data_IF_344713567449
#
_entry.id   IF_344713567449
#
_cell.length_a   1.000
_cell.length_b   1.000
_cell.length_c   1.000
_cell.angle_alpha   90.00
_cell.angle_beta   90.00
_cell.angle_gamma   90.00
#
_symmetry.space_group_name_H-M   'P 1'
#
loop_
_entity.id
_entity.type
_entity.pdbx_description
1 polymer ?
#
# COMPACT_ATOMS: atom_id res chain seq x y z
N UNK A 1 7.05 -2.87 -0.29
CA UNK A 1 8.32 -2.33 -0.46
C UNK A 1 9.31 -2.91 0.39
N UNK A 2 10.70 -2.82 -0.13
CA UNK A 2 12.17 -3.08 0.24
C UNK A 2 12.45 -2.36 1.76
N UNK A 3 12.32 -3.17 3.34
CA UNK A 3 13.45 -2.41 3.89
C UNK A 3 12.02 -1.30 4.91
N UNK A 4 11.16 -1.19 4.14
CA UNK A 4 10.11 -0.35 4.40
C UNK A 4 10.28 0.20 6.24
N UNK A 5 9.97 -1.04 7.64
CA UNK A 5 10.03 -0.61 8.58
C UNK A 5 10.90 -0.06 8.86
N UNK A 6 12.67 0.09 8.31
CA UNK A 6 13.07 1.57 8.02
C UNK A 6 13.08 2.60 7.64
N UNK A 7 12.47 2.64 5.98
CA UNK A 7 12.22 3.56 5.77
C UNK A 7 10.95 4.30 6.62
N UNK A 8 10.00 3.74 7.37
CA UNK A 8 9.06 4.76 7.94
C UNK A 8 9.56 4.86 9.06
N UNK A 9 10.55 4.76 9.89
CA UNK A 9 10.90 4.91 11.01
C UNK A 9 10.37 6.56 11.08
N UNK A 10 10.58 6.68 11.97
CA UNK A 10 9.68 8.17 12.59
C UNK A 10 8.75 9.16 11.96
N UNK A 11 8.12 8.09 11.31
CA UNK A 11 6.71 8.52 10.57
C UNK A 11 5.95 8.38 11.28
N UNK A 12 4.46 9.38 11.21
CA UNK A 12 3.38 9.03 12.29
C UNK A 12 2.61 7.77 12.19
N UNK A 13 2.37 7.33 13.41
CA UNK A 13 1.71 6.33 13.50
C UNK A 13 0.04 6.65 13.98
N UNK A 14 -0.63 5.95 13.93
CA UNK A 14 -0.74 4.63 12.69
C UNK A 14 -0.76 4.38 11.65
N UNK A 15 -0.69 5.96 11.26
CA UNK A 15 -0.62 6.24 9.73
C UNK A 15 -0.09 7.26 9.14
N UNK A 16 0.63 7.27 8.55
CA UNK A 16 1.37 8.29 7.67
C UNK A 16 0.64 8.82 6.44
N UNK A 17 -0.24 9.89 6.26
CA UNK A 17 -0.73 10.24 5.10
C UNK A 17 -0.44 10.75 4.28
N UNK A 18 1.14 11.06 3.87
CA UNK A 18 2.30 11.29 2.77
C UNK A 18 2.44 10.02 2.54
N UNK A 19 2.41 8.94 3.37
CA UNK A 19 2.82 7.49 2.62
C UNK A 19 2.14 7.07 2.29
N UNK A 20 0.61 6.99 2.44
CA UNK A 20 -0.54 6.54 2.02
C UNK A 20 -0.88 7.27 0.63
N UNK A 21 -0.75 8.44 0.37
CA UNK A 21 -1.23 9.40 -0.77
C UNK A 21 -0.09 8.91 -1.92
N UNK A 22 1.37 8.50 -0.91
CA UNK A 22 2.10 8.40 -2.19
C UNK A 22 2.40 7.04 -2.57
N UNK A 23 1.74 6.05 -2.28
CA UNK A 23 1.51 4.45 -2.16
C UNK A 23 0.47 4.62 -3.24
N UNK A 24 -0.87 5.08 -3.33
CA UNK A 24 -2.07 5.08 -3.81
C UNK A 24 -1.83 6.04 -5.07
N UNK A 25 -0.73 6.86 -5.50
CA UNK A 25 -0.71 7.64 -6.21
C UNK A 25 0.66 6.56 -7.43
N UNK A 26 1.13 6.09 -6.35
CA UNK A 26 2.43 5.42 -7.13
C UNK A 26 1.20 3.88 -7.40
N UNK A 27 0.43 3.56 -7.18
CA UNK A 27 -0.40 2.02 -7.39
C UNK A 27 -1.02 3.09 -8.71
N UNK A 28 -1.78 3.96 -8.79
CA UNK A 28 -2.50 4.65 -9.85
C UNK A 28 -1.49 4.79 -11.48
N UNK A 29 -0.11 5.34 -11.11
CA UNK A 29 0.86 5.14 -12.10
C UNK A 29 1.12 4.11 -12.57
N UNK A 30 1.32 2.67 -11.93
CA UNK A 30 1.19 1.50 -12.74
C UNK A 30 0.38 1.04 -12.90
N UNK A 31 -1.04 1.09 -13.15
CA UNK A 31 -2.07 0.83 -13.53
C UNK A 31 -1.91 1.54 -14.85
N UNK A 32 -1.65 2.89 -14.99
CA UNK A 32 -2.17 3.37 -15.78
C UNK A 32 -0.95 2.94 -17.07
N UNK A 33 0.28 2.40 -16.20
CA UNK A 33 1.95 2.54 -17.69
C UNK A 33 2.24 0.83 -17.74
N UNK A 34 1.37 -0.33 -16.62
CA UNK A 34 1.49 -1.34 -17.34
C UNK A 34 0.43 -2.02 -18.05
N UNK A 35 1.05 -2.35 -19.12
CA UNK A 35 -0.10 -3.42 -20.50
C UNK A 35 -1.23 -4.41 -19.51
N UNK A 36 -2.19 -4.13 -20.03
CA UNK A 36 -2.93 -5.56 -19.32
C UNK A 36 -3.43 -5.63 -17.66
N UNK A 37 -2.93 -4.13 -17.22
CA UNK A 37 -3.50 -4.01 -16.12
C UNK A 37 -4.87 -3.54 -15.86
N UNK A 38 -5.87 -4.30 -15.04
CA UNK A 38 -7.13 -3.89 -14.66
C UNK A 38 -7.54 -2.99 -13.40
N UNK A 39 -7.07 -3.67 -12.54
CA UNK A 39 -6.79 -3.40 -11.14
C UNK A 39 -5.93 -3.29 -9.94
N UNK A 40 -6.00 -2.26 -9.48
CA UNK A 40 -4.52 -1.69 -8.44
C UNK A 40 -5.37 -2.07 -7.02
N UNK A 41 -4.58 -2.89 -6.19
CA UNK A 41 -5.10 -2.43 -4.78
C UNK A 41 -3.90 -1.93 -3.97
N UNK A 42 -3.98 -1.49 -3.36
CA UNK A 42 -3.03 -0.77 -2.26
C UNK A 42 -3.31 -1.35 -0.43
N UNK A 43 -2.27 -1.85 -0.05
CA UNK A 43 -2.40 -1.78 1.56
C UNK A 43 -0.57 -1.76 2.14
N UNK A 44 -0.31 -0.62 3.35
CA UNK A 44 0.65 -0.25 3.77
C UNK A 44 1.89 -0.15 2.69
N UNK A 45 2.87 -1.25 3.06
CA UNK A 45 3.70 -0.48 1.79
C UNK A 45 3.52 -2.07 0.19
N UNK A 46 2.89 -2.23 0.46
CA UNK A 46 2.63 -3.28 -0.64
C UNK A 46 1.70 -2.81 -1.67
N UNK A 47 1.49 -2.86 -2.85
CA UNK A 47 1.25 -3.31 -4.46
C UNK A 47 0.58 -4.15 -5.15
N UNK A 48 -0.59 -4.66 -5.12
CA UNK A 48 -1.20 -5.57 -5.74
C UNK A 48 -1.46 -5.25 -7.54
N UNK A 49 -1.25 -5.85 -8.32
CA UNK A 49 -1.81 -5.58 -9.66
C UNK A 49 -2.37 -6.46 -10.13
N UNK A 50 -3.75 -6.37 -10.91
CA UNK A 50 -4.31 -7.57 -11.53
C UNK A 50 -3.75 -7.47 -12.85
N UNK A 51 -3.12 -8.04 -13.68
CA UNK A 51 -2.98 -7.99 -15.49
C UNK A 51 -4.14 -8.97 -15.80
N UNK A 52 -4.60 -8.63 -17.40
CA UNK A 52 -5.32 -9.77 -17.82
C UNK A 52 -4.86 -9.60 -19.53
N UNK A 53 -4.59 -10.62 -19.91
CA UNK A 53 -4.48 -11.02 -21.39
C UNK A 53 -5.26 -11.31 -22.19
N UNK A 54 -6.49 -11.92 -21.90
CA UNK A 54 -7.83 -12.42 -22.77
C UNK A 54 -8.66 -11.23 -23.00
N UNK A 55 -8.38 -9.94 -22.67
CA UNK A 55 -10.11 -9.37 -23.00
C UNK A 55 -10.09 -8.53 -24.60
N UNK A 56 -9.21 -9.10 -25.43
CA UNK A 56 -9.24 -8.97 -27.14
C UNK A 56 -8.92 -9.97 -27.61
N UNK A 57 -8.88 -10.50 -28.59
CA UNK A 57 -8.20 -11.81 -29.93
C UNK A 57 -6.62 -11.26 -29.86
N UNK A 58 -6.45 -10.11 -29.97
CA UNK A 58 -4.90 -9.29 -29.81
C UNK A 58 -4.40 -9.13 -28.90
N UNK A 59 -4.83 -9.90 -27.91
CA UNK A 59 -4.22 -8.98 -26.43
C UNK A 59 -3.19 -10.32 -26.03
N UNK A 60 -2.40 -9.45 -25.81
CA UNK A 60 -0.69 -10.25 -25.50
C UNK A 60 -0.19 -9.94 -23.94
N UNK A 61 0.21 -11.14 -23.22
CA UNK A 61 0.90 -11.02 -21.87
C UNK A 61 1.77 -9.68 -22.34
N UNK A 62 1.80 -9.36 -21.06
CA UNK A 62 2.76 -7.84 -20.63
C UNK A 62 4.15 -8.85 -20.80
N UNK A 63 4.81 -8.22 -21.96
CA UNK A 63 6.51 -9.01 -21.80
C UNK A 63 6.82 -10.38 -22.15
N UNK A 64 5.76 -10.81 -23.22
CA UNK A 64 4.62 -12.56 -23.39
C UNK A 64 5.47 -13.39 -22.44
N UNK A 65 5.14 -12.53 -21.14
CA UNK A 65 5.03 -13.72 -19.69
C UNK A 65 6.55 -13.96 -19.15
N UNK A 66 7.50 -12.97 -19.66
CA UNK A 66 8.78 -12.71 -18.89
C UNK A 66 8.59 -12.21 -17.48
N UNK A 67 8.78 -13.32 -16.73
CA UNK A 67 8.78 -13.57 -15.67
C UNK A 67 10.04 -12.54 -14.79
N UNK A 68 10.89 -13.14 -15.42
CA UNK A 68 12.28 -11.84 -15.06
C UNK A 68 12.39 -10.26 -15.75
N UNK A 69 11.88 -10.23 -16.79
CA UNK A 69 11.58 -8.66 -17.40
C UNK A 69 10.28 -7.86 -16.71
N UNK A 70 9.10 -8.57 -15.92
CA UNK A 70 7.79 -8.13 -15.44
C UNK A 70 8.04 -7.74 -14.21
N UNK A 71 9.22 -8.75 -13.35
CA UNK A 71 9.45 -8.29 -11.99
C UNK A 71 10.52 -7.14 -11.95
N UNK A 72 11.48 -7.25 -12.99
CA UNK A 72 12.64 -6.22 -12.71
C UNK A 72 12.16 -4.83 -13.37
N UNK A 73 11.15 -4.80 -14.60
CA UNK A 73 10.58 -3.51 -14.57
C UNK A 73 9.37 -2.80 -13.85
N UNK A 74 8.56 -4.02 -13.54
CA UNK A 74 7.91 -3.65 -12.09
C UNK A 74 8.40 -2.57 -11.23
N UNK A 75 9.11 -3.44 -10.89
CA UNK A 75 10.10 -3.09 -8.95
C UNK A 75 11.09 -1.59 -9.04
N UNK A 76 11.61 -1.32 -10.72
CA UNK A 76 12.06 -0.28 -11.18
C UNK A 76 10.81 1.15 -11.51
N UNK A 77 9.79 0.71 -12.09
CA UNK A 77 8.18 1.60 -11.99
C UNK A 77 8.05 1.91 -10.85
N UNK A 78 8.11 0.78 -9.98
CA UNK A 78 7.32 1.40 -8.07
C UNK A 78 8.15 2.36 -7.68
N UNK A 79 9.42 1.88 -7.74
CA UNK A 79 10.72 2.74 -6.87
C UNK A 79 10.96 4.19 -7.62
N UNK A 80 11.03 4.22 -9.10
CA UNK A 80 10.79 5.79 -9.42
C UNK A 80 9.73 6.33 -9.26
N UNK A 81 8.15 6.10 -9.61
CA UNK A 81 6.66 6.21 -9.08
C UNK A 81 7.17 6.91 -7.75
N UNK A 82 7.07 6.24 -6.56
CA UNK A 82 7.10 5.79 -4.99
C UNK A 82 7.70 7.09 -4.97
N UNK A 83 9.07 7.45 -5.40
CA UNK A 83 10.35 8.78 -5.08
C UNK A 83 9.80 10.35 -5.52
N UNK A 84 9.28 9.49 -6.98
CA UNK A 84 8.44 11.41 -6.98
C UNK A 84 6.75 11.72 -6.89
N UNK A 85 6.50 10.50 -6.48
CA UNK A 85 5.19 10.75 -6.03
C UNK A 85 5.37 11.70 -4.27
N UNK A 86 6.17 10.44 -3.78
CA UNK A 86 6.50 11.25 -2.08
C UNK A 86 6.97 12.46 -2.16
N UNK A 87 7.86 12.50 -2.92
CA UNK A 87 8.84 14.11 -3.03
C UNK A 87 7.42 15.06 -3.56
N UNK A 88 6.90 15.04 -4.63
CA UNK A 88 5.66 15.79 -4.96
C UNK A 88 4.65 16.39 -3.61
N UNK A 89 4.42 15.20 -3.16
CA UNK A 89 2.99 15.31 -2.13
C UNK A 89 3.81 16.10 -1.27
N UNK A 90 5.21 15.58 -0.83
CA UNK A 90 5.71 16.40 0.14
C UNK A 90 5.94 18.00 0.19
N UNK A 91 6.49 18.08 -0.99
CA UNK A 91 6.55 19.39 -1.18
C UNK A 91 4.84 20.40 -1.17
N UNK A 92 3.57 19.98 -1.89
CA UNK A 92 2.45 20.07 -1.48
C UNK A 92 1.80 20.55 -0.52
N UNK A 93 2.05 19.28 0.80
CA UNK A 93 1.94 19.49 2.29
C UNK A 93 2.71 20.42 2.85
N UNK A 94 3.98 20.63 2.27
CA UNK A 94 4.67 21.35 3.29
C UNK A 94 4.99 22.73 4.33
N UNK A 95 3.72 23.10 3.40
CA UNK A 95 3.04 24.38 4.32
C UNK A 95 2.85 24.06 5.78
N UNK A 96 1.91 23.08 5.75
CA UNK A 96 1.16 22.74 6.90
C UNK A 96 1.66 21.82 7.92
N UNK A 97 3.22 21.59 7.33
CA UNK A 97 4.08 20.62 8.44
C UNK A 97 5.08 21.43 8.82
N UNK A 98 5.19 21.01 10.50
CA UNK A 98 6.20 21.42 11.24
C UNK A 98 7.55 21.31 10.67
N UNK A 99 8.70 22.25 11.44
CA UNK A 99 10.61 21.68 10.47
C UNK A 99 10.64 20.57 10.81
N UNK A 100 10.51 19.80 12.15
CA UNK A 100 11.05 18.74 12.31
C UNK A 100 10.74 17.68 11.75
N UNK A 101 9.05 17.82 11.44
CA UNK A 101 8.58 17.12 10.40
C UNK A 101 9.14 16.76 8.64
N UNK A 102 9.42 18.24 8.57
CA UNK A 102 9.94 18.66 6.62
C UNK A 102 11.25 17.98 6.96
N UNK A 103 12.50 17.80 8.00
CA UNK A 103 13.69 17.34 7.92
C UNK A 103 13.92 16.08 7.91
N UNK A 104 12.75 15.12 8.66
CA UNK A 104 12.16 13.82 8.47
C UNK A 104 12.75 13.27 7.25
N UNK A 105 11.03 13.74 6.77
CA UNK A 105 10.57 13.10 5.45
C UNK A 105 11.64 13.84 3.88
N UNK A 106 12.23 15.30 4.41
CA UNK A 106 13.48 15.14 3.23
C UNK A 106 14.17 13.97 3.19
N UNK A 107 14.55 13.74 4.44
CA UNK A 107 15.95 12.89 4.66
C UNK A 107 15.26 11.40 4.14
N UNK A 108 14.06 11.13 3.73
CA UNK A 108 13.50 9.86 3.29
C UNK A 108 13.26 10.35 1.63
N UNK A 109 13.86 11.37 0.76
CA UNK A 109 13.38 11.37 -0.68
C UNK A 109 14.61 10.37 -1.38
N UNK A 110 14.12 9.60 -2.16
CA UNK A 110 14.86 9.43 -3.35
C UNK A 110 15.40 7.99 -2.44
N UNK A 111 14.85 7.35 -1.39
CA UNK A 111 15.20 6.01 -0.25
C UNK A 111 14.62 4.72 -0.92
N UNK A 112 13.01 5.41 -0.77
CA UNK A 112 12.52 3.92 -1.13
C UNK A 112 12.61 3.08 -2.41
N UNK A 113 12.71 1.41 -1.99
CA UNK A 113 12.72 0.50 -2.96
C UNK A 113 11.79 -0.36 -2.97
N UNK A 114 11.50 -1.00 -4.02
CA UNK A 114 10.73 -2.17 -4.33
C UNK A 114 10.89 -3.15 -4.78
N UNK A 115 10.86 -4.20 -4.57
CA UNK A 115 10.86 -5.77 -5.24
C UNK A 115 9.64 -6.03 -5.65
N UNK A 116 9.42 -6.80 -6.60
CA UNK A 116 8.29 -7.26 -7.30
C UNK A 116 8.43 -9.42 -7.49
N UNK A 117 7.16 -9.54 -6.83
CA UNK A 117 6.67 -10.91 -7.58
C UNK A 117 5.54 -10.89 -8.59
N UNK A 118 5.91 -11.82 -9.18
CA UNK A 118 4.54 -12.65 -10.12
C UNK A 118 4.35 -13.70 -10.21
N UNK A 119 2.68 -13.65 -10.53
CA UNK A 119 2.46 -15.77 -10.57
C UNK A 119 0.95 -15.73 -11.14
N UNK A 120 0.70 -16.50 -11.47
CA UNK A 120 -0.44 -16.53 -12.45
C UNK A 120 -1.24 -17.27 -11.37
N UNK A 121 -2.99 -16.91 -11.48
CA UNK A 121 -3.93 -17.05 -10.76
C UNK A 121 -4.95 -17.83 -11.89
N UNK A 122 -5.64 -19.16 -11.75
CA UNK A 122 -6.97 -19.12 -12.23
C UNK A 122 -7.91 -17.98 -12.11
N UNK A 123 -8.60 -17.35 -13.25
CA UNK A 123 -9.58 -16.33 -13.18
C UNK A 123 -10.28 -16.13 -11.74
N UNK A 124 -11.16 -17.44 -11.39
CA UNK A 124 -12.07 -17.68 -10.42
C UNK A 124 -11.41 -17.39 -9.26
N UNK A 125 -9.81 -17.51 -9.03
CA UNK A 125 -9.24 -17.11 -7.88
C UNK A 125 -8.69 -15.95 -7.87
N UNK A 126 -8.62 -14.74 -8.51
CA UNK A 126 -8.61 -13.49 -8.39
C UNK A 126 -9.38 -13.11 -7.53
N UNK A 127 -10.32 -13.04 -7.18
CA UNK A 127 -11.22 -12.43 -6.28
C UNK A 127 -10.87 -12.67 -4.91
N UNK A 128 -10.81 -14.52 -4.67
CA UNK A 128 -10.11 -14.83 -3.32
C UNK A 128 -8.70 -14.40 -3.03
N UNK A 129 -7.91 -14.35 -4.22
CA UNK A 129 -6.77 -13.36 -3.69
C UNK A 129 -6.85 -12.37 -3.09
N UNK A 130 -7.81 -10.75 -3.82
CA UNK A 130 -7.67 -10.07 -3.60
C UNK A 130 -8.69 -10.01 -1.60
N UNK A 131 -9.49 -10.56 -1.60
CA UNK A 131 -10.36 -10.71 -0.14
C UNK A 131 -8.90 -11.42 0.71
N UNK A 132 -8.53 -11.66 0.72
CA UNK A 132 -7.02 -12.22 1.13
C UNK A 132 -5.92 -11.17 1.66
N UNK A 133 -5.92 -10.47 0.67
CA UNK A 133 -5.14 -9.64 1.01
C UNK A 133 -5.97 -8.28 1.76
N UNK A 134 -7.10 -8.18 1.47
CA UNK A 134 -7.71 -6.97 2.26
C UNK A 134 -8.34 -7.57 3.99
N UNK A 135 -8.41 -8.71 3.83
CA UNK A 135 -8.01 -9.49 5.35
C UNK A 135 -6.68 -9.50 6.13
N UNK A 136 -5.97 -9.67 5.39
CA UNK A 136 -4.54 -9.55 5.76
C UNK A 136 -4.34 -7.78 6.52
N UNK A 137 -4.81 -6.86 5.66
CA UNK A 137 -4.70 -5.53 5.58
C UNK A 137 -5.66 -5.18 7.11
N UNK A 138 -6.89 -5.07 7.17
CA UNK A 138 -7.28 -5.44 8.52
C UNK A 138 -7.14 -6.11 9.28
N UNK A 139 -6.33 -7.43 9.66
CA UNK A 139 -5.69 -7.08 10.54
C UNK A 139 -4.22 -6.67 11.07
N UNK A 140 -3.74 -6.26 10.18
CA UNK A 140 -2.53 -5.62 10.02
C UNK A 140 -2.64 -3.93 10.88
N UNK A 141 -4.16 -3.38 9.88
CA UNK A 141 -4.32 -1.91 10.56
C UNK A 141 -4.69 -2.12 12.63
N UNK A 142 -5.09 -2.94 12.35
CA UNK A 142 -6.07 -3.01 13.94
C UNK A 142 -4.66 -3.58 14.70
N UNK A 143 -3.56 -3.71 14.30
CA UNK A 143 -2.17 -3.96 15.21
C UNK A 143 -1.76 -3.08 15.43
N UNK A 144 -1.23 -2.14 14.10
CA UNK A 144 -0.52 -0.88 13.92
C UNK A 144 -1.63 0.07 15.11
N UNK A 145 -2.55 0.31 15.05
CA UNK A 145 -3.63 0.84 15.88
C UNK A 145 -3.41 0.71 17.45
N UNK A 146 -3.20 -0.88 17.45
CA UNK A 146 -3.06 -0.76 19.24
C UNK A 146 -1.47 -1.42 19.42
N UNK A 147 -0.35 -1.11 18.73
CA UNK A 147 1.03 -0.49 18.56
C UNK A 147 1.17 0.72 18.89
N UNK A 148 0.10 1.80 18.18
CA UNK A 148 0.31 3.25 18.54
C UNK A 148 -0.04 3.44 19.47
N UNK A 149 -1.13 2.60 20.51
CA UNK A 149 -2.11 3.26 21.62
C UNK A 149 -0.92 2.20 23.41
N UNK A 150 -0.40 1.28 22.82
CA UNK A 150 -0.30 0.12 24.22
C UNK A 150 0.83 -0.41 23.77
N UNK A 151 2.04 -0.19 24.71
CA UNK A 151 3.19 -1.18 24.93
C UNK A 151 3.25 -2.70 24.18
N UNK A 152 4.28 -3.23 23.81
CA UNK A 152 4.39 -4.47 22.96
C UNK A 152 4.04 -5.55 24.69
N UNK A 153 4.31 -4.90 25.92
CA UNK A 153 4.05 -5.86 26.58
C UNK A 153 3.17 -6.19 27.23
N UNK A 154 1.94 -5.31 26.49
CA UNK A 154 0.72 -4.95 26.97
C UNK A 154 -0.14 -5.68 25.74
N UNK A 155 0.39 -5.60 24.52
CA UNK A 155 0.14 -6.11 23.22
C UNK A 155 0.12 -7.60 23.47
N UNK A 156 1.24 -8.16 24.50
CA UNK A 156 1.44 -9.72 24.40
C UNK A 156 0.61 -10.58 24.21
N UNK A 157 0.67 -11.72 23.50
CA UNK A 157 -0.59 -12.98 23.29
C UNK A 157 -2.04 -11.94 23.27
N UNK A 158 -2.41 -11.24 22.43
CA UNK A 158 -3.80 -10.53 22.14
C UNK A 158 -3.90 -10.36 21.13
N UNK A 159 -4.96 -10.96 20.71
CA UNK A 159 -5.63 -11.43 18.93
C UNK A 159 -6.25 -9.79 18.57
N UNK A 160 -6.74 -9.66 17.53
CA UNK A 160 -7.46 -8.85 16.72
C UNK A 160 -8.64 -8.14 17.80
N UNK A 161 -9.53 -8.92 18.16
CA UNK A 161 -10.53 -8.68 19.15
C UNK A 161 -10.31 -8.51 20.46
N UNK A 162 -9.22 -8.42 21.12
CA UNK A 162 -8.82 -8.63 22.24
C UNK A 162 -8.18 -6.70 22.00
N UNK A 163 -7.50 -6.55 20.76
CA UNK A 163 -6.62 -5.54 20.33
C UNK A 163 -7.92 -4.19 20.24
N UNK A 164 -9.06 -4.40 19.76
CA UNK A 164 -10.34 -3.71 19.46
C UNK A 164 -10.61 -3.16 21.08
N UNK A 165 -11.00 -4.29 21.50
CA UNK A 165 -11.79 -4.22 23.13
C UNK A 165 -10.82 -3.38 23.76
N UNK A 166 -9.56 -3.87 23.66
CA UNK A 166 -8.58 -2.66 24.60
C UNK A 166 -8.52 -1.02 24.20
N UNK A 167 -8.57 -1.05 22.75
CA UNK A 167 -8.78 0.26 22.28
C UNK A 167 -10.08 1.32 22.46
N UNK A 168 -11.12 0.64 22.23
CA UNK A 168 -12.47 1.09 22.71
C UNK A 168 -12.74 1.26 24.49
N UNK A 169 -12.26 0.37 25.21
CA UNK A 169 -12.48 0.48 26.88
C UNK A 169 -11.30 0.94 27.35
N UNK A 170 -10.09 1.10 26.85
CA UNK A 170 -8.99 2.02 27.36
C UNK A 170 -8.47 2.91 27.07
N UNK A 171 -8.66 3.44 25.80
CA UNK A 171 -8.43 4.90 24.65
C UNK A 171 -9.24 5.15 24.01
N UNK A 172 -10.73 4.51 24.13
CA UNK A 172 -12.06 5.17 23.53
C UNK A 172 -12.15 5.41 21.99
N UNK A 173 -11.30 4.31 21.44
CA UNK A 173 -10.87 4.18 19.96
C UNK A 173 -11.60 3.40 19.27
N UNK A 174 -12.53 3.44 18.66
CA UNK A 174 -13.05 2.73 17.70
C UNK A 174 -12.61 3.04 16.83
N UNK A 175 -11.78 1.52 15.73
CA UNK A 175 -11.52 0.85 14.90
C UNK A 175 -12.49 0.88 13.58
N UNK A 176 -13.52 1.00 13.72
CA UNK A 176 -14.25 1.17 12.27
C UNK A 176 -14.91 2.48 11.85
N UNK A 177 -14.78 3.06 13.28
CA UNK A 177 -14.49 4.74 12.77
C UNK A 177 -13.20 5.23 11.75
N UNK A 178 -12.67 4.48 11.73
CA UNK A 178 -11.44 5.15 10.83
C UNK A 178 -11.42 4.70 9.36
N UNK A 179 -11.12 5.67 8.60
CA UNK A 179 -11.49 6.04 7.25
C UNK A 179 -10.96 4.62 6.51
N UNK A 180 -11.63 3.55 5.02
CA UNK A 180 -11.65 2.93 4.86
C UNK A 180 -10.15 2.68 4.10
N UNK A 181 -8.98 3.64 3.84
CA UNK A 181 -7.93 3.46 3.52
C UNK A 181 -7.15 3.32 4.36
N UNK A 182 -7.22 3.88 5.93
CA UNK A 182 -6.87 3.26 6.80
C UNK A 182 -7.00 1.23 7.01
N UNK A 183 -8.09 0.94 6.96
CA UNK A 183 -8.47 0.01 7.31
C UNK A 183 -8.72 -1.61 6.80
N UNK A 184 -8.87 -0.73 5.31
CA UNK A 184 -8.85 -2.28 4.43
C UNK A 184 -8.14 -1.86 2.76
N UNK A 185 -7.53 -0.67 2.98
CA UNK A 185 -6.62 -0.33 2.02
C UNK A 185 -7.39 0.60 0.53
N UNK A 186 -6.55 0.59 -0.42
CA UNK A 186 -7.14 1.37 -1.27
C UNK A 186 -7.43 0.40 -2.54
N UNK A 187 -8.55 0.96 -3.55
CA UNK A 187 -8.47 0.21 -5.26
C UNK A 187 -8.26 1.58 -5.91
N UNK A 188 -7.59 0.81 -7.23
CA UNK A 188 -7.86 1.44 -8.60
C UNK A 188 -8.74 0.92 -9.45
N UNK A 189 -9.60 1.14 -10.57
CA UNK A 189 -9.87 0.80 -11.53
C UNK A 189 -9.64 0.97 -12.57
N UNK A 190 -9.48 0.06 -14.19
CA UNK A 190 -9.35 1.29 -15.46
C UNK A 190 -10.63 1.00 -15.66
N UNK A 191 -11.61 2.48 -15.48
CA UNK A 191 -12.57 2.29 -16.55
C UNK A 191 -12.24 2.80 -17.81
N UNK A 192 -13.09 2.15 -19.15
CA UNK A 192 -13.27 2.40 -20.38
C UNK A 192 -14.39 3.46 -20.69
N UNK A 193 -14.05 5.19 -20.59
CA UNK A 193 -15.42 5.84 -20.62
C UNK A 193 -15.90 5.61 -22.73
N UNK A 194 -16.64 5.04 -22.78
CA UNK A 194 -17.09 5.51 -24.06
C UNK A 194 -17.43 6.82 -24.33
#
# INVERSE_FOLDING_TARGET
GKAFHTFTKGMERPFDTILMEAMEQTMKNLCENIQGCVLGYTQSDEITLVLVDYMNVDSCTWFDGNIQKITSVSSSMATLFFNKNFREILNKKRPYLNEGRINLLNSKIDKAMFDSRVFQLPKEEVVNCLIWRQQDATRNSIQMLGQANFSHRELQNKNTSNIQDMLVLERNINWNNLETKCKRGSCSIKENYV
#
